data_IF_965971219063
#
_entry.id   IF_965971219063
#
_cell.length_a   1.000
_cell.length_b   1.000
_cell.length_c   1.000
_cell.angle_alpha   90.00
_cell.angle_beta   90.00
_cell.angle_gamma   90.00
#
_symmetry.space_group_name_H-M   'P 1'
#
loop_
_entity.id
_entity.type
_entity.pdbx_description
1 polymer ?
#
# COMPACT_ATOMS: atom_id res chain seq x y z
N UNK A 1 33.47 -3.35 3.25
CA UNK A 1 32.12 -3.36 2.36
C UNK A 1 30.79 -3.14 3.55
N UNK A 2 30.14 -2.44 4.27
CA UNK A 2 29.21 -2.62 4.60
C UNK A 2 27.89 -3.90 4.40
N UNK A 3 27.45 -4.94 4.95
CA UNK A 3 26.64 -5.63 4.56
C UNK A 3 25.43 -4.91 3.98
N UNK A 4 24.21 -5.72 3.14
CA UNK A 4 23.44 -5.32 2.63
C UNK A 4 21.84 -4.87 4.05
N UNK A 5 22.33 -5.72 4.99
CA UNK A 5 21.35 -5.91 5.87
C UNK A 5 21.36 -4.45 6.92
N UNK A 6 22.79 -4.45 6.74
CA UNK A 6 23.36 -3.38 7.81
C UNK A 6 23.18 -1.83 7.33
N UNK A 7 23.45 -1.65 5.69
CA UNK A 7 23.23 -0.67 4.73
C UNK A 7 21.85 -0.45 4.54
N UNK A 8 20.85 -1.62 4.81
CA UNK A 8 19.33 -1.14 4.99
C UNK A 8 18.86 -0.82 6.50
N UNK A 9 19.38 -0.81 7.31
CA UNK A 9 19.26 -0.68 8.75
C UNK A 9 19.72 1.00 8.79
N UNK A 10 20.88 1.15 8.25
CA UNK A 10 21.81 2.57 8.35
C UNK A 10 20.50 3.41 7.43
N UNK A 11 20.10 3.01 6.16
CA UNK A 11 19.00 3.65 5.62
C UNK A 11 17.72 3.88 6.53
N UNK A 12 17.23 2.91 6.70
CA UNK A 12 15.62 3.15 7.55
C UNK A 12 16.10 4.27 8.52
N UNK A 13 17.18 3.87 9.48
CA UNK A 13 17.84 4.58 10.45
C UNK A 13 17.64 6.78 10.29
N UNK A 14 18.79 6.51 9.08
CA UNK A 14 18.70 7.51 8.73
C UNK A 14 17.49 8.44 7.96
N UNK A 15 16.72 7.80 6.93
CA UNK A 15 15.51 8.34 6.73
C UNK A 15 14.43 8.40 7.64
N UNK A 16 14.30 8.03 8.59
CA UNK A 16 14.06 7.77 9.93
C UNK A 16 13.55 9.03 11.05
N UNK A 17 15.61 9.39 10.94
CA UNK A 17 15.34 10.67 11.65
C UNK A 17 15.38 11.74 10.81
N UNK A 18 15.53 12.29 9.26
CA UNK A 18 14.98 12.97 8.69
C UNK A 18 13.97 13.59 8.81
N UNK A 19 12.33 12.25 8.86
CA UNK A 19 10.96 12.49 9.39
C UNK A 19 11.22 12.96 10.37
N UNK A 20 11.66 12.87 11.37
CA UNK A 20 11.50 13.24 12.76
C UNK A 20 11.91 14.95 13.22
N UNK A 21 12.96 15.11 11.72
CA UNK A 21 12.75 16.72 12.23
C UNK A 21 12.07 17.39 11.30
N UNK A 22 11.68 16.68 10.12
CA UNK A 22 10.81 17.46 9.16
C UNK A 22 9.02 17.41 10.10
N UNK A 23 9.04 16.46 10.41
CA UNK A 23 7.73 16.24 11.44
C UNK A 23 7.75 17.38 12.39
N UNK A 24 8.97 17.08 13.27
CA UNK A 24 9.28 18.22 14.45
C UNK A 24 8.98 19.57 14.14
N UNK A 25 9.24 19.81 12.65
CA UNK A 25 9.30 21.23 12.63
C UNK A 25 7.71 21.95 11.72
N UNK A 26 7.22 20.75 11.76
CA UNK A 26 5.87 20.84 10.78
C UNK A 26 4.38 20.71 11.42
N UNK A 27 4.61 19.54 12.57
CA UNK A 27 3.49 19.28 13.50
C UNK A 27 2.87 20.49 13.81
N UNK A 28 1.74 20.40 13.83
CA UNK A 28 0.58 21.47 14.52
C UNK A 28 0.52 22.51 13.85
N UNK A 29 1.33 23.21 12.65
CA UNK A 29 1.36 24.28 12.44
C UNK A 29 1.32 24.45 10.48
N UNK A 30 1.44 22.76 10.09
CA UNK A 30 1.56 22.58 8.32
C UNK A 30 -0.20 21.58 8.27
N UNK A 31 -0.96 21.56 7.55
CA UNK A 31 -1.73 20.84 7.24
C UNK A 31 -0.67 18.92 7.04
N UNK A 32 -1.74 18.44 7.50
CA UNK A 32 -1.35 16.73 8.00
C UNK A 32 -1.09 15.92 6.61
N UNK A 33 -1.83 16.29 5.28
CA UNK A 33 -1.36 15.77 4.13
C UNK A 33 0.05 16.14 3.67
N UNK A 34 0.21 17.36 3.68
CA UNK A 34 0.87 18.54 2.94
C UNK A 34 2.62 18.13 4.30
N UNK A 35 2.47 17.72 4.97
CA UNK A 35 3.33 17.40 6.22
C UNK A 35 3.74 15.99 5.58
N UNK A 36 2.84 15.20 5.57
CA UNK A 36 3.13 13.66 5.01
C UNK A 36 3.94 13.71 3.38
N UNK A 37 3.39 14.44 2.63
CA UNK A 37 4.04 14.81 1.38
C UNK A 37 5.33 15.44 1.67
N UNK A 38 5.67 16.00 2.27
CA UNK A 38 7.37 16.78 2.80
C UNK A 38 7.90 15.89 2.47
N UNK A 39 7.13 14.66 4.06
CA UNK A 39 8.10 13.67 4.70
C UNK A 39 8.78 12.80 3.38
N UNK A 40 7.77 12.57 2.50
CA UNK A 40 7.72 11.10 1.56
C UNK A 40 8.57 11.62 0.56
N UNK A 41 8.55 12.83 -0.16
CA UNK A 41 9.48 13.23 -1.10
C UNK A 41 11.14 13.42 -0.11
N UNK A 42 11.48 13.70 0.55
CA UNK A 42 12.33 14.19 1.41
C UNK A 42 13.36 12.87 1.79
N UNK A 43 12.36 11.87 2.33
CA UNK A 43 12.74 10.43 2.69
C UNK A 43 13.16 9.63 1.50
N UNK A 44 12.53 9.72 0.56
CA UNK A 44 12.75 9.33 -1.05
C UNK A 44 14.32 9.75 -1.61
N UNK A 45 14.04 11.17 -1.79
CA UNK A 45 15.58 11.74 -2.21
C UNK A 45 16.57 11.29 -1.36
N UNK A 46 16.57 11.09 -0.19
CA UNK A 46 17.85 10.25 1.27
C UNK A 46 18.03 9.16 0.62
N UNK A 47 16.94 8.28 0.70
CA UNK A 47 17.13 7.34 0.42
C UNK A 47 17.91 6.45 -1.16
N UNK A 48 17.10 7.28 -1.90
CA UNK A 48 17.78 7.13 -3.24
C UNK A 48 19.47 7.49 -3.35
N UNK A 49 19.65 8.85 -2.79
CA UNK A 49 20.82 9.32 -2.63
C UNK A 49 21.85 8.41 -2.24
N UNK A 50 21.81 7.81 -1.04
CA UNK A 50 22.10 6.94 -0.44
C UNK A 50 22.51 5.51 -1.35
N UNK A 51 21.73 4.93 -2.25
CA UNK A 51 21.56 3.56 -2.95
C UNK A 51 22.52 3.92 -3.89
N UNK A 52 22.10 4.86 -4.48
CA UNK A 52 22.69 5.57 -5.56
C UNK A 52 24.64 5.17 -5.05
N UNK A 53 24.51 5.94 -3.84
CA UNK A 53 26.35 5.82 -3.63
C UNK A 53 27.27 4.36 -3.49
N UNK A 54 26.00 3.90 -2.89
CA UNK A 54 26.29 2.83 -1.97
C UNK A 54 26.17 1.35 -2.69
N UNK A 55 25.21 1.06 -3.74
CA UNK A 55 24.77 0.15 -4.66
C UNK A 55 24.75 0.71 -6.01
N UNK A 56 25.48 1.60 -6.85
CA UNK A 56 25.12 2.00 -8.24
C UNK A 56 24.41 1.07 -8.81
N UNK A 57 24.91 -0.22 -9.38
CA UNK A 57 24.78 -1.42 -9.81
C UNK A 57 23.11 -2.21 -9.33
N UNK A 58 22.54 -1.67 -8.43
CA UNK A 58 21.31 -2.25 -8.11
C UNK A 58 20.26 -1.80 -8.35
N UNK A 59 18.85 -1.96 -9.02
CA UNK A 59 17.46 -1.49 -9.04
C UNK A 59 17.01 -1.02 -8.02
N UNK A 60 16.10 -0.05 -8.05
CA UNK A 60 15.45 0.61 -6.90
C UNK A 60 13.93 0.27 -7.72
N UNK A 61 13.07 0.23 -6.41
CA UNK A 61 11.51 -0.12 -6.89
C UNK A 61 11.56 0.95 -5.51
N UNK A 62 10.56 2.09 -5.70
CA UNK A 62 9.93 2.93 -4.47
C UNK A 62 8.56 3.51 -4.94
N UNK A 63 7.80 3.28 -3.56
CA UNK A 63 6.81 4.31 -3.12
C UNK A 63 6.26 5.20 -4.41
N UNK A 64 7.24 6.06 -3.98
CA UNK A 64 7.52 7.73 -4.46
C UNK A 64 8.12 8.09 -5.47
N UNK A 65 8.91 6.82 -6.68
CA UNK A 65 9.03 7.03 -7.99
C UNK A 65 8.67 6.25 -9.09
N UNK A 66 8.38 6.91 -9.97
CA UNK A 66 8.00 6.33 -11.19
C UNK A 66 9.03 4.65 -11.82
N UNK A 67 7.89 3.68 -11.81
CA UNK A 67 8.69 2.70 -12.73
C UNK A 67 8.96 2.76 -13.61
N UNK A 68 10.04 2.74 -14.43
CA UNK A 68 10.48 2.31 -15.51
C UNK A 68 10.82 0.97 -16.13
N UNK A 69 10.55 0.05 -14.90
CA UNK A 69 10.75 -1.39 -15.55
C UNK A 69 12.03 -1.89 -15.67
N UNK A 70 12.86 -1.29 -15.23
CA UNK A 70 14.60 -1.39 -15.55
C UNK A 70 14.77 -2.54 -14.69
N UNK A 71 14.21 -2.45 -13.18
CA UNK A 71 14.37 -3.49 -12.21
C UNK A 71 13.64 -4.87 -12.26
N UNK A 72 13.13 -5.23 -13.50
CA UNK A 72 12.74 -6.38 -13.67
C UNK A 72 14.10 -7.32 -14.60
N UNK A 73 14.91 -6.29 -15.02
CA UNK A 73 15.99 -7.21 -15.74
C UNK A 73 17.20 -7.17 -14.80
N UNK A 74 17.15 -6.23 -13.55
CA UNK A 74 18.20 -6.55 -12.62
C UNK A 74 17.69 -7.94 -11.42
N UNK A 75 19.39 -8.69 -11.34
CA UNK A 75 19.35 -9.26 -10.52
C UNK A 75 19.03 -9.28 -8.68
N UNK A 76 18.86 -7.65 -8.75
CA UNK A 76 19.09 -6.87 -7.34
C UNK A 76 18.29 -6.02 -7.33
N UNK A 77 17.17 -5.44 -5.96
CA UNK A 77 16.20 -4.89 -6.29
C UNK A 77 16.00 -4.48 -5.21
N UNK A 78 16.59 -2.88 -4.46
CA UNK A 78 15.75 -2.66 -3.65
C UNK A 78 14.10 -2.40 -3.46
N UNK A 79 13.52 -2.49 -2.67
CA UNK A 79 11.92 -2.21 -2.20
C UNK A 79 11.92 -1.31 -1.46
N UNK A 80 11.61 -0.26 -1.44
CA UNK A 80 11.73 1.00 -0.43
C UNK A 80 10.23 1.37 -0.49
N UNK A 81 10.00 2.04 0.96
CA UNK A 81 8.62 2.60 1.25
C UNK A 81 9.21 3.94 2.28
N UNK A 82 9.51 5.16 1.82
CA UNK A 82 9.85 6.06 2.76
C UNK A 82 8.96 6.74 3.86
N UNK A 83 8.52 6.23 3.38
CA UNK A 83 7.00 6.87 4.66
C UNK A 83 6.00 5.94 4.63
N UNK A 84 5.61 4.53 5.12
CA UNK A 84 4.70 3.90 5.41
C UNK A 84 3.74 4.72 6.58
N UNK A 85 2.72 4.51 6.32
CA UNK A 85 1.57 5.66 6.91
C UNK A 85 1.78 6.97 7.06
N UNK A 86 1.97 7.92 5.77
CA UNK A 86 2.03 9.26 6.14
C UNK A 86 0.82 10.20 6.54
N UNK A 87 -0.18 9.06 7.04
CA UNK A 87 -1.36 9.67 7.34
C UNK A 87 -1.38 10.13 8.97
N UNK A 88 -0.51 8.65 9.40
CA UNK A 88 -0.59 8.94 11.13
C UNK A 88 0.82 9.72 11.39
N UNK A 89 1.60 9.70 10.46
CA UNK A 89 2.74 10.61 10.39
C UNK A 89 2.28 11.90 10.39
N UNK A 90 1.33 12.72 9.46
CA UNK A 90 0.91 13.35 9.69
C UNK A 90 -0.10 14.39 11.04
N UNK A 91 -0.49 13.10 11.59
CA UNK A 91 -1.33 13.94 13.18
C UNK A 91 -0.60 13.49 14.29
N UNK A 92 -0.93 14.37 14.84
CA UNK A 92 -0.35 14.52 16.46
C UNK A 92 -0.66 13.37 17.27
N UNK A 93 0.34 12.63 18.28
CA UNK A 93 0.16 11.63 19.31
C UNK A 93 0.52 10.55 18.49
N UNK A 94 0.50 10.12 17.28
CA UNK A 94 0.71 9.18 16.61
C UNK A 94 2.53 9.00 16.33
N UNK A 95 2.47 7.32 16.44
CA UNK A 95 3.80 6.37 16.26
C UNK A 95 3.94 5.55 15.63
N UNK A 96 2.71 5.25 15.12
CA UNK A 96 2.25 3.72 14.09
C UNK A 96 2.61 4.29 12.85
N UNK A 97 4.00 4.49 12.03
CA UNK A 97 4.57 4.88 11.17
C UNK A 97 5.72 4.30 10.82
N UNK A 98 6.71 4.04 9.73
CA UNK A 98 7.86 3.04 9.38
C UNK A 98 8.26 4.19 8.14
N UNK A 99 9.72 3.37 8.04
CA UNK A 99 10.54 3.35 6.95
C UNK A 99 10.49 1.89 6.71
N UNK A 100 10.42 1.55 5.57
CA UNK A 100 10.56 0.45 5.16
C UNK A 100 11.94 0.21 3.53
N UNK A 101 12.87 -0.64 4.21
CA UNK A 101 14.01 -1.09 3.13
C UNK A 101 14.21 -2.35 3.24
N UNK A 102 13.71 -2.78 2.12
CA UNK A 102 13.97 -4.00 1.54
C UNK A 102 15.01 -4.46 0.89
N UNK A 103 16.02 -5.39 0.38
CA UNK A 103 16.49 -6.02 -0.51
C UNK A 103 16.25 -7.28 -1.31
N UNK A 104 15.62 -7.42 -2.68
CA UNK A 104 15.39 -8.52 -3.27
C UNK A 104 16.43 -8.82 -3.86
N UNK A 105 16.69 -9.99 -4.18
CA UNK A 105 17.82 -11.66 -4.72
C UNK A 105 16.99 -12.14 -5.72
N UNK A 106 16.82 -12.18 -7.06
CA UNK A 106 16.65 -12.73 -7.92
C UNK A 106 16.86 -14.57 -7.49
N UNK A 107 16.11 -15.40 -7.45
CA UNK A 107 16.04 -16.51 -7.47
C UNK A 107 16.31 -16.75 -5.35
N UNK A 108 16.49 -15.55 -4.70
CA UNK A 108 16.61 -15.94 -3.32
C UNK A 108 15.49 -14.73 -2.43
N UNK A 109 14.81 -14.03 -2.78
CA UNK A 109 13.75 -13.52 -2.51
C UNK A 109 13.87 -12.32 -1.46
N UNK A 110 13.57 -11.53 -0.85
CA UNK A 110 14.42 -10.95 0.46
C UNK A 110 15.45 -11.66 0.80
N UNK A 111 16.42 -10.85 0.94
CA UNK A 111 17.80 -11.38 1.58
C UNK A 111 18.34 -10.46 2.53
N UNK A 112 17.77 -9.18 2.40
CA UNK A 112 18.24 -8.14 3.59
C UNK A 112 17.33 -7.06 3.49
N UNK A 113 16.55 -7.08 5.17
CA UNK A 113 15.35 -5.84 5.00
C UNK A 113 16.01 -5.00 6.57
N UNK A 114 15.14 -4.07 6.70
CA UNK A 114 14.64 -3.29 7.95
C UNK A 114 14.12 -1.64 7.92
N UNK A 115 13.07 -2.06 8.87
CA UNK A 115 11.91 -1.24 9.13
C UNK A 115 12.22 -0.18 10.55
N UNK A 116 12.14 0.45 10.33
CA UNK A 116 12.17 2.03 11.10
C UNK A 116 10.80 2.07 11.98
N UNK A 117 10.80 2.69 13.19
CA UNK A 117 9.69 3.09 14.06
C UNK A 117 10.34 4.46 14.92
N UNK A 118 10.48 5.48 13.23
CA UNK A 118 10.98 6.39 14.28
C UNK A 118 10.74 7.21 15.47
N UNK A 119 8.90 6.73 15.58
CA UNK A 119 8.47 7.59 16.75
C UNK A 119 8.83 6.96 17.89
N UNK A 120 9.21 5.42 17.72
CA UNK A 120 9.62 4.58 18.53
C UNK A 120 11.02 4.56 19.25
N UNK A 121 11.83 5.40 18.48
CA UNK A 121 12.83 4.75 18.09
C UNK A 121 13.77 3.88 18.55
N UNK A 122 13.09 2.73 17.30
CA UNK A 122 13.24 1.64 17.02
C UNK A 122 13.80 1.37 15.73
N UNK A 123 15.09 0.25 15.24
CA UNK A 123 14.98 0.00 14.02
C UNK A 123 15.43 -1.52 13.98
N UNK A 124 14.64 -2.01 13.60
CA UNK A 124 14.54 -3.67 12.92
C UNK A 124 14.81 -4.46 12.16
N UNK A 125 16.25 -5.20 12.03
CA UNK A 125 16.26 -5.39 10.53
C UNK A 125 16.68 -6.83 10.73
N UNK A 126 17.12 -7.15 9.24
CA UNK A 126 16.77 -9.22 9.44
C UNK A 126 18.09 -10.15 9.26
N UNK A 127 19.01 -8.84 10.16
CA UNK A 127 20.42 -9.76 10.66
C UNK A 127 20.16 -9.40 12.74
N UNK A 128 19.42 -8.94 12.78
CA UNK A 128 19.25 -8.81 14.66
C UNK A 128 18.07 -10.38 14.77
N UNK A 129 19.28 -11.20 15.62
CA UNK A 129 18.87 -12.05 16.31
C UNK A 129 18.05 -12.15 17.36
N UNK A 130 17.84 -10.05 17.95
CA UNK A 130 17.32 -10.07 19.67
C UNK A 130 15.70 -10.48 19.82
N UNK A 131 15.35 -10.58 18.08
CA UNK A 131 13.79 -10.58 18.15
C UNK A 131 13.35 -12.13 17.90
N UNK A 132 14.35 -13.21 17.66
CA UNK A 132 14.45 -14.21 17.34
C UNK A 132 12.83 -14.92 18.21
N UNK A 133 11.98 -15.28 17.04
CA UNK A 133 10.54 -15.74 17.76
C UNK A 133 10.81 -17.72 17.91
N UNK A 134 10.43 -17.59 19.06
CA UNK A 134 10.48 -19.27 19.18
C UNK A 134 9.16 -19.59 19.51
N UNK A 135 8.62 -20.92 18.92
CA UNK A 135 7.25 -21.20 18.92
C UNK A 135 7.22 -22.00 20.30
N UNK A 136 5.74 -21.28 20.61
CA UNK A 136 5.54 -21.47 22.37
C UNK A 136 4.33 -22.06 21.75
N UNK A 137 3.51 -21.96 23.28
CA UNK A 137 1.65 -22.57 23.61
C UNK A 137 1.23 -21.18 23.34
N UNK A 138 0.17 -22.02 22.12
CA UNK A 138 -0.92 -20.91 21.76
C UNK A 138 -1.70 -20.47 22.56
N UNK A 139 -0.88 -18.75 22.67
CA UNK A 139 -2.00 -17.86 23.65
C UNK A 139 -3.62 -18.22 24.10
N UNK A 140 -3.95 -18.59 24.75
CA UNK A 140 -5.15 -18.89 25.29
C UNK A 140 -6.50 -17.66 24.66
N UNK A 141 -6.17 -16.58 24.18
CA UNK A 141 -6.85 -15.78 23.25
C UNK A 141 -5.72 -14.43 22.39
N UNK A 142 -5.53 -15.02 21.44
CA UNK A 142 -5.01 -14.26 20.29
C UNK A 142 -4.99 -12.84 20.25
N UNK A 143 -4.50 -11.89 19.65
CA UNK A 143 -5.04 -10.49 19.41
C UNK A 143 -4.14 -10.47 17.92
N UNK A 144 -4.81 -10.44 17.16
CA UNK A 144 -4.96 -10.32 15.74
C UNK A 144 -5.13 -8.41 15.40
N UNK A 145 -3.99 -8.00 14.41
CA UNK A 145 -4.23 -6.65 14.20
C UNK A 145 -4.13 -6.52 12.70
N UNK A 146 -5.58 -5.28 12.34
CA UNK A 146 -5.69 -5.18 11.05
C UNK A 146 -5.41 -3.86 10.86
N UNK A 147 -5.38 -3.30 9.49
CA UNK A 147 -5.82 -1.74 9.41
C UNK A 147 -6.74 -1.20 9.85
N UNK A 148 -6.47 0.17 10.28
CA UNK A 148 -7.26 1.43 11.18
C UNK A 148 -8.07 1.62 9.36
N UNK A 149 -8.00 1.81 8.42
CA UNK A 149 -8.67 2.52 7.83
C UNK A 149 -9.16 1.73 6.98
N UNK A 150 -8.74 0.03 6.68
CA UNK A 150 -9.43 -0.60 5.36
C UNK A 150 -9.41 -2.15 6.15
N UNK A 151 -9.83 -2.62 7.33
CA UNK A 151 -10.05 -3.76 7.51
C UNK A 151 -10.40 -5.25 6.75
N UNK A 152 -10.22 -6.07 6.68
CA UNK A 152 -10.87 -6.80 5.58
C UNK A 152 -11.85 -7.30 6.52
N UNK A 153 -12.92 -7.80 5.42
CA UNK A 153 -14.24 -7.70 5.78
C UNK A 153 -14.67 -9.21 6.40
N UNK A 154 -13.93 -9.89 6.44
CA UNK A 154 -13.42 -11.12 7.16
C UNK A 154 -13.28 -11.92 8.39
N UNK A 155 -12.49 -10.47 8.79
CA UNK A 155 -11.73 -10.90 9.87
C UNK A 155 -12.34 -10.84 11.01
N UNK A 156 -13.28 -10.34 11.87
CA UNK A 156 -14.34 -11.10 12.36
C UNK A 156 -14.86 -12.27 13.00
N UNK A 157 -14.93 -13.05 11.52
CA UNK A 157 -15.79 -14.23 11.53
C UNK A 157 -14.10 -14.81 11.81
N UNK A 158 -12.82 -14.82 11.27
CA UNK A 158 -11.73 -15.44 11.73
C UNK A 158 -11.16 -15.28 12.87
N UNK A 159 -11.63 -14.24 13.69
CA UNK A 159 -11.17 -13.73 15.24
C UNK A 159 -12.48 -14.81 16.02
N UNK A 160 -13.80 -14.90 16.11
CA UNK A 160 -14.58 -15.71 16.21
C UNK A 160 -14.36 -17.35 16.19
N UNK A 161 -14.03 -17.78 15.21
CA UNK A 161 -13.66 -19.15 14.57
C UNK A 161 -11.94 -19.26 15.66
N UNK A 162 -11.61 -18.51 15.78
CA UNK A 162 -10.36 -18.72 17.05
C UNK A 162 -9.62 -18.26 18.14
N UNK A 163 -10.92 -17.52 18.08
CA UNK A 163 -11.15 -17.02 19.58
C UNK A 163 -10.55 -15.75 20.11
N UNK A 164 -10.23 -15.10 19.16
CA UNK A 164 -9.29 -13.86 19.04
C UNK A 164 -9.67 -12.64 19.36
N UNK A 165 -9.38 -11.95 19.52
CA UNK A 165 -9.25 -10.22 19.73
C UNK A 165 -8.89 -9.34 18.23
N UNK A 166 -9.38 -8.45 18.31
CA UNK A 166 -9.23 -7.88 16.81
C UNK A 166 -8.44 -6.51 17.34
N UNK A 167 -7.67 -5.81 16.70
CA UNK A 167 -7.22 -4.17 16.94
C UNK A 167 -6.86 -3.92 15.72
N UNK A 168 -6.49 -2.74 16.14
CA UNK A 168 -6.58 -1.81 14.61
C UNK A 168 -5.05 -1.02 14.64
N UNK A 169 -4.45 -0.52 13.82
CA UNK A 169 -3.62 -0.05 13.77
C UNK A 169 -3.20 0.47 12.02
N UNK A 170 -2.57 1.96 12.38
CA UNK A 170 -1.88 2.51 11.22
C UNK A 170 -0.57 1.24 10.68
N UNK A 171 0.05 2.21 9.50
CA UNK A 171 1.35 1.54 9.06
C UNK A 171 1.34 0.17 8.95
N UNK A 172 1.73 -0.28 7.40
CA UNK A 172 1.72 -1.77 7.53
C UNK A 172 3.59 -2.18 8.30
N UNK A 173 4.38 -1.82 8.29
CA UNK A 173 5.35 -1.95 8.88
C UNK A 173 4.90 -1.90 10.67
N UNK A 174 4.87 -0.93 10.86
CA UNK A 174 4.10 -0.85 12.48
C UNK A 174 3.53 -2.19 12.82
N UNK A 175 2.28 -2.89 12.23
CA UNK A 175 1.60 -3.88 12.24
C UNK A 175 2.38 -5.18 12.49
N UNK A 176 3.35 -5.32 11.73
CA UNK A 176 4.02 -6.00 11.44
C UNK A 176 5.06 -6.43 12.32
N UNK A 177 5.93 -5.23 13.19
CA UNK A 177 6.60 -5.10 14.17
C UNK A 177 6.11 -5.23 15.48
N UNK A 178 5.15 -4.60 15.27
CA UNK A 178 3.61 -5.42 16.34
C UNK A 178 3.91 -6.55 16.60
N UNK A 179 3.59 -7.61 15.64
CA UNK A 179 4.35 -8.97 15.97
C UNK A 179 5.06 -9.62 16.23
N UNK A 180 6.49 -8.87 15.63
CA UNK A 180 7.44 -9.12 16.11
C UNK A 180 8.22 -9.24 17.49
N UNK A 181 7.53 -8.07 18.29
CA UNK A 181 7.67 -7.47 19.50
C UNK A 181 6.94 -8.79 20.35
N UNK A 182 5.45 -8.80 20.04
CA UNK A 182 4.57 -9.42 20.84
C UNK A 182 3.55 -8.84 21.63
N UNK A 183 3.46 -7.79 20.75
CA UNK A 183 2.35 -6.90 21.10
C UNK A 183 1.20 -6.98 20.56
N UNK A 184 1.00 -7.99 19.92
CA UNK A 184 -0.07 -8.67 19.10
C UNK A 184 0.69 -10.06 18.26
N UNK A 185 -0.53 -11.17 18.10
CA UNK A 185 0.38 -12.14 17.84
C UNK A 185 -0.14 -12.74 16.47
N UNK A 186 -0.82 -11.72 15.81
CA UNK A 186 -0.93 -12.01 13.68
C UNK A 186 -1.48 -10.69 13.62
N UNK A 187 -1.25 -9.95 12.42
CA UNK A 187 -1.42 -9.21 11.30
C UNK A 187 -1.89 -10.15 9.98
N UNK A 188 -3.15 -9.60 9.72
CA UNK A 188 -3.75 -9.91 8.70
C UNK A 188 -3.97 -8.88 7.45
N UNK A 189 -4.10 -8.74 6.33
CA UNK A 189 -4.03 -7.78 5.43
C UNK A 189 -4.63 -8.41 4.60
N UNK A 190 -6.10 -8.29 3.98
CA UNK A 190 -6.59 -7.96 2.54
C UNK A 190 -7.08 -7.00 2.02
N UNK A 191 -7.41 -7.18 0.62
CA UNK A 191 -7.98 -5.80 -0.63
C UNK A 191 -7.14 -4.52 -1.09
N UNK A 192 -5.56 -5.71 -0.94
CA UNK A 192 -5.01 -4.59 -1.42
C UNK A 192 -3.63 -3.72 -0.64
N UNK A 193 -2.39 -4.13 -0.86
CA UNK A 193 -1.36 -3.40 -0.67
C UNK A 193 -0.28 -3.66 -1.56
N UNK A 194 1.06 -3.05 -1.86
CA UNK A 194 2.18 -2.94 -2.56
C UNK A 194 3.17 -3.77 -1.92
N UNK A 195 4.29 -3.94 -3.05
CA UNK A 195 5.28 -5.05 -2.81
C UNK A 195 6.17 -3.67 -1.49
N UNK A 196 6.56 -2.52 -1.79
CA UNK A 196 6.84 -1.68 -0.94
C UNK A 196 6.01 -1.29 1.00
N UNK A 197 4.90 -1.82 0.93
CA UNK A 197 4.34 -1.63 2.22
C UNK A 197 4.77 -3.17 2.21
N UNK A 198 5.08 -4.43 2.43
CA UNK A 198 5.27 -5.50 2.98
C UNK A 198 6.69 -6.19 2.77
N UNK A 199 7.66 -5.66 1.96
CA UNK A 199 8.80 -6.50 1.58
C UNK A 199 10.01 -6.30 2.78
N UNK A 200 10.13 -5.45 3.58
CA UNK A 200 11.15 -4.59 5.08
C UNK A 200 10.32 -5.73 5.46
N UNK A 201 8.86 -5.42 6.17
CA UNK A 201 8.21 -6.13 7.59
C UNK A 201 8.46 -7.56 7.24
N UNK A 202 8.41 -8.31 6.06
CA UNK A 202 8.21 -9.41 5.65
C UNK A 202 9.39 -10.23 5.71
N UNK A 203 10.76 -9.26 5.38
CA UNK A 203 12.13 -9.67 5.18
C UNK A 203 12.86 -9.91 6.95
N UNK A 204 12.34 -9.21 7.50
CA UNK A 204 12.49 -9.12 9.18
C UNK A 204 12.04 -9.96 9.91
N UNK A 205 10.82 -10.15 9.44
CA UNK A 205 9.77 -11.14 9.96
C UNK A 205 9.85 -12.62 10.38
N UNK A 206 10.30 -12.70 8.83
CA UNK A 206 10.54 -13.96 8.39
C UNK A 206 12.11 -14.32 9.04
N UNK A 207 13.42 -13.61 8.96
CA UNK A 207 14.09 -13.69 9.63
C UNK A 207 14.29 -14.09 11.45
N UNK A 208 13.54 -13.41 12.02
CA UNK A 208 12.76 -13.58 13.15
C UNK A 208 12.11 -14.69 13.49
N UNK A 209 11.86 -15.64 12.47
CA UNK A 209 11.26 -17.28 12.08
C UNK A 209 9.50 -17.00 12.52
N UNK A 210 8.80 -15.72 12.28
CA UNK A 210 7.47 -15.48 11.72
C UNK A 210 7.18 -16.02 10.32
N UNK A 211 5.80 -16.88 10.71
CA UNK A 211 5.01 -17.18 9.82
C UNK A 211 4.55 -16.04 8.45
N UNK A 212 5.14 -16.23 7.51
CA UNK A 212 4.80 -14.98 5.93
C UNK A 212 4.31 -15.43 4.92
N UNK A 213 3.22 -15.35 4.70
CA UNK A 213 2.57 -15.83 3.35
C UNK A 213 1.71 -15.21 2.85
N UNK A 214 0.80 -15.50 1.75
CA UNK A 214 -0.30 -15.00 1.43
C UNK A 214 -1.30 -15.35 2.16
N UNK A 215 -2.67 -15.27 2.33
CA UNK A 215 -3.70 -14.79 2.86
C UNK A 215 -4.06 -16.58 3.06
N UNK A 216 -3.77 -17.05 1.74
CA UNK A 216 -3.99 -18.58 1.02
C UNK A 216 -3.15 -19.69 1.35
N UNK A 217 -2.21 -19.04 1.93
CA UNK A 217 -0.66 -19.60 2.37
C UNK A 217 0.23 -19.76 1.47
N UNK A 218 -0.05 -19.31 -0.09
CA UNK A 218 1.48 -19.25 -1.05
C UNK A 218 2.33 -18.34 -0.79
N UNK A 219 3.31 -18.37 -0.90
CA UNK A 219 4.47 -17.47 -0.58
C UNK A 219 4.21 -15.86 -0.87
N UNK A 220 4.61 -15.26 -0.29
CA UNK A 220 4.75 -13.79 -1.13
C UNK A 220 5.99 -13.57 -2.14
N UNK A 221 5.81 -13.13 -2.85
CA UNK A 221 6.16 -12.92 -4.37
C UNK A 221 6.54 -11.24 -4.64
N UNK A 222 7.92 -11.04 -4.94
CA UNK A 222 8.18 -9.34 -5.07
C UNK A 222 9.20 -9.69 -6.10
N UNK A 223 9.33 -8.37 -6.84
CA UNK A 223 9.92 -7.61 -7.94
C UNK A 223 9.12 -8.04 -9.27
N UNK A 224 7.50 -8.32 -8.92
CA UNK A 224 6.82 -8.51 -9.78
C UNK A 224 6.22 -7.67 -10.71
N UNK A 225 6.11 -7.82 -12.46
CA UNK A 225 5.44 -6.67 -13.08
C UNK A 225 4.71 -5.43 -12.71
N UNK A 226 3.89 -6.04 -11.81
CA UNK A 226 2.82 -5.53 -11.00
C UNK A 226 2.97 -5.38 -9.58
N UNK A 227 3.74 -4.52 -8.92
CA UNK A 227 4.26 -4.46 -7.68
C UNK A 227 3.31 -4.40 -6.81
N UNK A 228 2.22 -5.32 -7.22
CA UNK A 228 0.95 -5.39 -5.67
C UNK A 228 0.68 -6.53 -5.22
N UNK A 229 0.33 -6.16 -4.04
CA UNK A 229 0.70 -7.68 -3.25
C UNK A 229 -0.97 -7.69 -2.46
N UNK A 230 -1.91 -8.08 -3.10
CA UNK A 230 -3.48 -7.80 -2.57
C UNK A 230 -3.58 -8.16 -0.87
N UNK A 231 -3.16 -9.06 -0.18
CA UNK A 231 -3.26 -9.54 0.75
C UNK A 231 -2.04 -10.44 1.59
N UNK A 232 -1.55 -10.63 3.05
CA UNK A 232 -0.72 -10.67 3.61
C UNK A 232 -1.56 -11.28 5.05
N UNK A 233 -0.59 -12.93 5.52
CA UNK A 233 -0.69 -13.41 7.00
C UNK A 233 1.10 -13.07 7.39
N UNK A 234 1.49 -12.56 8.52
CA UNK A 234 1.92 -12.56 9.56
C UNK A 234 1.92 -13.13 10.62
N UNK A 235 2.23 -14.30 11.34
CA UNK A 235 2.08 -14.44 12.21
C UNK A 235 2.76 -15.18 13.55
N UNK A 236 2.57 -15.48 14.52
CA UNK A 236 3.34 -16.63 15.42
C UNK A 236 3.41 -17.85 14.81
N UNK A 237 4.24 -18.69 14.42
CA UNK A 237 4.31 -19.98 13.57
C UNK A 237 3.06 -20.88 14.24
N UNK A 238 2.61 -21.08 15.53
CA UNK A 238 1.85 -21.97 15.84
C UNK A 238 0.08 -21.16 15.76
N UNK A 239 0.05 -19.92 14.95
CA UNK A 239 -1.34 -19.82 14.81
C UNK A 239 -1.55 -19.61 13.47
N UNK A 240 -0.53 -20.19 12.69
CA UNK A 240 -0.45 -20.29 11.04
C UNK A 240 -1.46 -20.92 10.44
N UNK A 241 -1.73 -22.37 11.02
CA UNK A 241 -2.67 -23.13 10.51
C UNK A 241 -3.95 -22.76 11.01
N UNK A 242 -4.52 -22.68 12.35
CA UNK A 242 -5.96 -22.12 12.41
C UNK A 242 -5.78 -21.07 11.73
N UNK A 243 -5.47 -19.79 11.90
CA UNK A 243 -5.62 -18.89 10.94
C UNK A 243 -5.89 -18.70 8.80
N UNK A 244 -4.93 -19.80 8.50
CA UNK A 244 -5.53 -20.17 7.39
C UNK A 244 -6.50 -21.24 7.29
N UNK A 245 -7.12 -21.74 8.12
CA UNK A 245 -7.97 -22.42 7.87
C UNK A 245 -9.26 -21.85 8.28
N UNK A 246 -9.03 -20.88 9.25
CA UNK A 246 -10.32 -19.80 8.98
C UNK A 246 -10.38 -18.80 7.98
N UNK A 247 -9.57 -18.03 7.39
CA UNK A 247 -9.44 -17.58 6.66
C UNK A 247 -10.36 -18.10 5.35
N UNK A 248 -9.61 -19.56 4.87
CA UNK A 248 -10.31 -20.17 3.96
C UNK A 248 -11.68 -20.79 3.90
N UNK A 249 -12.38 -20.12 4.90
CA UNK A 249 -13.88 -20.36 4.68
C UNK A 249 -14.37 -19.13 5.37
N UNK A 250 -13.74 -17.85 4.86
CA UNK A 250 -14.54 -16.60 5.51
C UNK A 250 -14.11 -15.63 4.11
N UNK A 251 -13.14 -15.87 3.49
CA UNK A 251 -12.09 -15.12 2.48
C UNK A 251 -12.50 -15.56 1.13
N UNK A 252 -14.02 -15.14 0.70
CA UNK A 252 -14.59 -15.78 0.10
C UNK A 252 -14.64 -14.77 -1.64
N UNK A 253 -14.13 -13.22 -0.96
CA UNK A 253 -13.66 -12.49 -2.17
C UNK A 253 -12.62 -13.02 -3.10
N UNK A 254 -12.90 -12.73 -4.52
CA UNK A 254 -11.55 -12.86 -5.20
C UNK A 254 -10.89 -11.83 -5.12
N UNK A 255 -9.32 -11.45 -4.76
CA UNK A 255 -8.75 -10.30 -4.53
C UNK A 255 -8.97 -9.86 -6.16
N UNK A 256 -8.20 -8.39 -6.05
CA UNK A 256 -8.24 -7.84 -7.69
C UNK A 256 -7.07 -8.08 -8.11
N UNK A 257 -6.87 -7.96 -9.54
CA UNK A 257 -5.40 -8.29 -9.95
C UNK A 257 -4.75 -6.79 -9.94
N UNK A 258 -3.58 -6.93 -9.75
CA UNK A 258 -2.78 -5.32 -9.88
C UNK A 258 -3.51 -4.47 -10.85
N UNK A 259 -3.68 -4.37 -12.23
CA UNK A 259 -4.38 -3.87 -12.87
C UNK A 259 -5.69 -3.03 -12.21
N UNK A 260 -6.48 -4.31 -11.94
CA UNK A 260 -7.84 -3.75 -11.59
C UNK A 260 -7.74 -2.73 -10.28
N UNK A 261 -6.72 -3.30 -9.27
CA UNK A 261 -6.43 -2.26 -8.37
C UNK A 261 -5.47 -1.18 -8.12
N UNK A 262 -4.82 -1.09 -9.07
CA UNK A 262 -4.91 0.25 -9.92
C UNK A 262 -5.76 1.22 -10.05
N UNK A 263 -6.78 0.72 -11.23
CA UNK A 263 -7.89 1.32 -12.01
C UNK A 263 -8.77 1.33 -10.65
N UNK A 264 -8.65 1.11 -9.34
CA UNK A 264 -10.12 1.00 -8.50
C UNK A 264 -9.42 2.23 -7.54
N UNK A 265 -7.90 2.14 -7.07
CA UNK A 265 -7.23 3.40 -6.78
C UNK A 265 -7.81 4.58 -7.42
N UNK A 266 -7.27 4.51 -9.02
CA UNK A 266 -7.69 6.02 -9.70
C UNK A 266 -9.13 6.40 -9.22
N UNK A 267 -10.23 5.85 -9.51
CA UNK A 267 -11.78 5.84 -8.90
C UNK A 267 -11.58 5.87 -7.45
N UNK A 268 -11.12 5.78 -6.58
CA UNK A 268 -11.29 6.07 -5.24
C UNK A 268 -11.16 7.38 -4.97
N UNK A 269 -10.18 7.73 -5.77
CA UNK A 269 -9.65 9.31 -5.72
C UNK A 269 -9.97 9.88 -6.28
N UNK A 270 -11.40 9.75 -7.41
CA UNK A 270 -12.14 10.73 -7.63
C UNK A 270 -13.18 11.33 -6.73
N UNK A 271 -13.57 10.34 -5.88
CA UNK A 271 -14.47 10.46 -4.09
C UNK A 271 -13.77 11.53 -3.23
N UNK A 272 -11.84 10.73 -3.22
CA UNK A 272 -12.11 10.89 -1.99
C UNK A 272 -10.55 12.08 -2.06
N UNK A 273 -10.42 12.73 -3.08
CA UNK A 273 -9.55 14.24 -3.75
C UNK A 273 -8.28 13.17 -3.06
N UNK A 274 -7.69 12.10 -3.14
CA UNK A 274 -6.29 11.70 -2.78
C UNK A 274 -5.51 11.11 -3.48
N UNK A 275 -5.03 11.08 -4.43
CA UNK A 275 -4.34 10.82 -5.28
C UNK A 275 -2.97 10.16 -4.96
N UNK A 276 -2.72 10.23 -3.90
CA UNK A 276 -1.61 10.02 -3.22
C UNK A 276 -0.69 8.49 -3.35
N UNK A 277 -1.98 7.59 -3.61
CA UNK A 277 -2.30 5.79 -4.00
C UNK A 277 -2.18 6.03 -5.63
N UNK A 278 -2.35 6.96 -6.67
CA UNK A 278 -2.52 6.97 -7.80
C UNK A 278 -1.39 6.88 -8.78
N UNK A 279 -0.89 5.67 -8.97
CA UNK A 279 0.49 5.49 -9.75
C UNK A 279 0.50 5.95 -11.45
N UNK A 280 0.74 6.54 -11.74
CA UNK A 280 0.08 7.00 -13.42
C UNK A 280 2.05 7.27 -13.74
N UNK A 281 2.11 6.80 -14.98
CA UNK A 281 3.04 6.84 -15.96
C UNK A 281 3.20 8.87 -16.13
N UNK A 282 4.79 8.69 -15.90
CA UNK A 282 5.30 10.61 -16.40
C UNK A 282 4.67 11.57 -17.66
N UNK A 283 4.11 10.21 -18.68
CA UNK A 283 3.60 10.60 -20.03
C UNK A 283 2.73 10.25 -19.75
N UNK A 284 1.65 9.73 -18.76
CA UNK A 284 0.32 9.69 -18.93
C UNK A 284 -0.65 10.56 -19.31
N UNK A 285 -2.11 10.03 -20.23
CA UNK A 285 -2.66 11.29 -20.79
C UNK A 285 -4.16 10.97 -20.40
N UNK A 286 -5.24 11.96 -20.48
CA UNK A 286 -6.70 11.61 -20.31
C UNK A 286 -7.02 12.15 -21.22
N UNK A 287 -8.20 11.45 -21.42
CA UNK A 287 -9.31 11.92 -22.66
C UNK A 287 -10.95 11.04 -22.31
N UNK A 288 -11.87 12.65 -22.29
CA UNK A 288 -12.81 12.76 -21.76
C UNK A 288 -13.77 12.88 -22.72
N UNK A 289 -14.87 11.45 -23.13
CA UNK A 289 -15.35 12.09 -24.32
C UNK A 289 -15.12 12.77 -25.62
N UNK A 290 -13.96 12.03 -25.92
CA UNK A 290 -12.92 12.38 -27.22
C UNK A 290 -12.31 13.74 -27.10
N UNK A 291 -12.14 14.76 -25.62
CA UNK A 291 -11.73 15.97 -25.40
C UNK A 291 -10.46 15.56 -24.63
N UNK A 292 -9.36 15.83 -24.95
CA UNK A 292 -7.70 16.17 -24.19
C UNK A 292 -8.21 16.49 -22.81
N UNK A 293 -7.93 16.09 -22.27
CA UNK A 293 -8.15 16.43 -19.97
C UNK A 293 -7.11 16.17 -19.53
N UNK A 294 -6.02 15.68 -20.06
CA UNK A 294 -4.88 15.45 -19.17
C UNK A 294 -3.49 15.05 -20.03
N UNK A 295 -2.29 15.78 -20.33
CA UNK A 295 -1.54 15.75 -20.87
C UNK A 295 0.11 14.83 -19.84
N UNK A 296 -0.05 14.99 -18.38
CA UNK A 296 0.96 14.12 -17.96
C UNK A 296 0.34 13.50 -16.58
N UNK A 297 0.89 12.72 -16.32
CA UNK A 297 0.47 11.83 -14.60
C UNK A 297 1.01 12.89 -13.85
N UNK A 298 1.54 13.92 -13.41
CA UNK A 298 1.37 14.63 -12.68
C UNK A 298 0.30 15.94 -12.61
N UNK A 299 -0.11 16.25 -14.07
CA UNK A 299 -1.31 17.05 -14.18
C UNK A 299 -2.96 16.11 -13.43
N UNK A 300 -2.71 14.73 -13.94
CA UNK A 300 -3.93 14.31 -13.86
C UNK A 300 -3.90 14.13 -12.22
N UNK A 301 -2.81 13.62 -11.70
CA UNK A 301 -3.02 13.97 -10.22
C UNK A 301 -3.29 14.85 -9.18
N UNK A 302 -2.72 16.32 -9.83
CA UNK A 302 -3.25 17.60 -9.20
C UNK A 302 -4.53 17.57 -9.66
N UNK A 303 -5.02 17.28 -11.06
CA UNK A 303 -6.61 17.54 -11.01
C UNK A 303 -7.41 16.90 -10.25
N UNK A 304 -6.95 15.50 -9.92
CA UNK A 304 -7.48 14.09 -8.76
C UNK A 304 -7.70 15.00 -7.71
N UNK A 305 -6.74 15.63 -6.91
CA UNK A 305 -7.06 16.56 -5.90
C UNK A 305 -7.64 18.17 -5.63
N UNK A 306 -6.91 18.52 -6.96
CA UNK A 306 -7.68 19.78 -6.75
C UNK A 306 -8.56 20.78 -7.94
N UNK A 307 -8.52 19.23 -8.52
CA UNK A 307 -9.68 19.85 -9.94
C UNK A 307 -11.46 20.25 -9.48
N UNK A 308 -11.65 21.10 -9.56
CA UNK A 308 -13.25 22.02 -9.45
C UNK A 308 -14.15 20.91 -10.18
N UNK A 309 -13.79 20.30 -10.88
CA UNK A 309 -14.82 19.11 -11.32
C UNK A 309 -15.09 17.67 -11.12
N UNK A 310 -13.67 17.55 -9.96
CA UNK A 310 -13.98 16.17 -9.02
C UNK A 310 -15.01 16.76 -7.57
N UNK A 311 -14.66 18.33 -7.39
CA UNK A 311 -15.34 18.45 -6.08
C UNK A 311 -16.73 18.42 -5.61
N UNK A 312 -17.46 17.92 -6.96
CA UNK A 312 -18.79 17.45 -7.02
C UNK A 312 -19.07 16.19 -6.81
N UNK A 313 -18.13 15.38 -6.75
CA UNK A 313 -18.28 13.75 -6.79
C UNK A 313 -18.33 13.62 -5.43
N UNK A 314 -19.66 13.03 -5.55
CA UNK A 314 -20.44 12.49 -3.92
C UNK A 314 -19.63 10.75 -3.66
N UNK A 315 -20.45 10.25 -4.93
CA UNK A 315 -20.09 8.52 -4.47
C UNK A 315 -19.49 7.96 -5.62
N UNK A 316 -19.32 6.77 -5.72
CA UNK A 316 -19.65 6.00 -7.02
C UNK A 316 -20.21 4.53 -6.75
N UNK A 317 -21.10 4.28 -7.20
CA UNK A 317 -21.81 3.04 -6.89
C UNK A 317 -21.51 1.98 -8.82
N UNK A 318 -21.91 0.65 -8.31
CA UNK A 318 -22.71 -0.20 -9.23
C UNK A 318 -20.88 -0.42 -9.72
N UNK A 319 -20.00 -0.36 -9.55
CA UNK A 319 -18.70 -0.11 -9.84
C UNK A 319 -18.10 -1.66 -10.33
N UNK A 320 -17.87 -2.39 -11.24
CA UNK A 320 -17.40 -3.43 -12.12
C UNK A 320 -15.96 -3.45 -12.89
N UNK A 321 -15.30 -4.37 -13.13
CA UNK A 321 -14.22 -4.23 -13.92
C UNK A 321 -14.37 -5.43 -14.85
N UNK A 322 -13.62 -5.09 -15.81
CA UNK A 322 -13.45 -6.25 -16.95
C UNK A 322 -11.93 -5.75 -17.39
N UNK A 323 -10.99 -6.72 -17.05
CA UNK A 323 -9.63 -6.97 -17.07
C UNK A 323 -9.21 -7.81 -19.24
N UNK A 324 -8.64 -7.08 -19.78
CA UNK A 324 -8.05 -8.52 -20.85
C UNK A 324 -6.42 -7.71 -21.91
N UNK A 325 -5.79 -8.83 -20.96
CA UNK A 325 -3.95 -8.38 -21.90
C UNK A 325 -3.36 -7.27 -20.69
N UNK A 326 -3.26 -5.76 -21.48
CA UNK A 326 -2.80 -5.06 -20.57
C UNK A 326 -4.13 -3.82 -20.32
N UNK A 327 -5.23 -4.22 -20.75
CA UNK A 327 -6.34 -3.25 -20.38
C UNK A 327 -7.23 -3.76 -19.08
N UNK A 328 -7.70 -2.27 -18.41
CA UNK A 328 -8.59 -2.74 -17.68
C UNK A 328 -9.62 -1.99 -18.04
N UNK A 329 -11.15 -2.13 -18.05
CA UNK A 329 -12.56 -1.10 -18.04
C UNK A 329 -13.24 -1.28 -16.58
N UNK A 330 -13.75 -0.09 -16.55
CA UNK A 330 -14.24 0.01 -14.97
C UNK A 330 -15.40 0.68 -15.78
N UNK A 331 -16.63 0.03 -15.05
CA UNK A 331 -17.47 0.81 -15.01
C UNK A 331 -18.74 1.22 -14.09
N UNK A 332 -19.20 2.42 -13.77
CA UNK A 332 -19.78 3.04 -12.75
C UNK A 332 -20.72 3.89 -12.85
N UNK A 333 -21.63 4.19 -11.46
CA UNK A 333 -22.23 5.57 -11.60
C UNK A 333 -21.75 6.70 -10.28
N UNK A 334 -21.59 7.81 -11.16
CA UNK A 334 -21.23 8.38 -10.72
C UNK A 334 -22.38 9.38 -10.12
N UNK A 335 -22.51 9.55 -8.23
CA UNK A 335 -23.55 10.54 -8.24
C UNK A 335 -22.72 12.44 -7.47
N UNK A 336 -23.13 13.25 -8.74
CA UNK A 336 -22.81 14.34 -9.02
C UNK A 336 -23.79 15.61 -7.61
N UNK A 337 -22.91 16.27 -6.90
CA UNK A 337 -24.15 17.32 -5.77
C UNK A 337 -23.16 18.16 -5.15
N UNK A 338 -24.08 19.42 -5.58
CA UNK A 338 -23.89 20.62 -4.21
C UNK A 338 -23.89 20.20 -3.03
N UNK A 339 -25.10 19.44 -2.79
CA UNK A 339 -25.43 18.82 -1.44
C UNK A 339 -25.92 17.57 -1.53
N UNK A 340 -25.88 16.85 -0.17
CA UNK A 340 -26.52 15.36 -0.23
C UNK A 340 -27.75 15.04 -0.86
N UNK A 341 -28.59 16.20 -0.79
CA UNK A 341 -29.95 16.01 -0.90
C UNK A 341 -30.12 16.40 -3.10
N UNK A 342 -29.04 16.86 -3.82
CA UNK A 342 -29.64 17.58 -4.97
C UNK A 342 -28.40 16.33 -5.93
N UNK A 343 -28.29 15.24 -6.18
CA UNK A 343 -27.93 14.26 -6.40
C UNK A 343 -27.99 14.31 -8.15
N UNK A 344 -27.35 14.34 -8.92
CA UNK A 344 -27.39 14.02 -10.71
C UNK A 344 -26.19 13.22 -10.92
N UNK A 345 -26.66 12.16 -11.46
CA UNK A 345 -26.29 10.31 -11.61
C UNK A 345 -25.48 10.54 -13.03
N UNK A 346 -24.50 10.30 -13.59
CA UNK A 346 -23.94 9.89 -14.67
C UNK A 346 -23.26 8.44 -14.53
N UNK A 347 -23.82 8.00 -15.87
CA UNK A 347 -22.79 6.84 -16.27
C UNK A 347 -21.33 6.90 -16.82
N UNK A 348 -20.60 6.22 -16.12
CA UNK A 348 -19.13 6.05 -16.47
C UNK A 348 -18.44 5.17 -17.23
N UNK A 349 -17.91 4.90 -18.33
CA UNK A 349 -16.90 3.97 -19.00
C UNK A 349 -15.97 4.18 -18.64
N UNK A 350 -14.75 3.95 -17.89
CA UNK A 350 -13.12 4.07 -17.65
C UNK A 350 -12.37 3.03 -18.35
N UNK A 351 -11.72 3.69 -19.50
CA UNK A 351 -10.93 2.65 -20.01
C UNK A 351 -9.02 2.48 -19.86
N UNK A 352 -8.88 2.40 -18.35
CA UNK A 352 -7.15 2.42 -18.48
C UNK A 352 -6.85 0.81 -19.50
N UNK A 353 -4.98 1.95 -19.83
CA UNK A 353 -4.07 0.77 -20.36
C UNK A 353 -2.98 0.97 -18.74
N UNK A 354 -2.74 -0.06 -18.94
CA UNK A 354 -1.99 -0.63 -17.59
C UNK A 354 -0.47 -1.88 -17.98
N UNK A 355 0.12 -1.52 -18.63
CA UNK A 355 0.80 -2.16 -19.19
C UNK A 355 2.04 -3.06 -18.21
N UNK A 356 2.46 -2.46 -16.98
CA UNK A 356 3.02 -2.55 -15.63
C UNK A 356 3.40 -1.53 -14.85
N UNK A 357 2.72 -1.36 -13.66
CA UNK A 357 3.10 -0.90 -12.45
C UNK A 357 2.68 0.60 -12.29
N UNK A 358 2.67 1.35 -13.70
CA UNK A 358 1.57 2.73 -13.60
C UNK A 358 0.62 2.37 -14.86
N UNK A 359 -0.57 3.30 -14.59
CA UNK A 359 -1.30 4.06 -15.63
C UNK A 359 -1.07 4.88 -16.48
N UNK A 360 -0.74 4.12 -18.23
CA UNK A 360 -0.21 5.01 -19.07
C UNK A 360 -1.31 6.40 -19.59
N UNK A 361 -2.80 5.28 -19.59
CA UNK A 361 -3.84 6.40 -20.05
C UNK A 361 -5.29 5.79 -20.05
N UNK A 362 -5.67 7.02 -19.54
CA UNK A 362 -7.51 6.94 -19.15
C UNK A 362 -8.19 7.54 -20.39
N UNK A 363 -9.18 6.61 -20.74
CA UNK A 363 -10.45 7.31 -21.79
C UNK A 363 -11.64 6.88 -21.13
N UNK A 364 -12.34 7.89 -20.46
CA UNK A 364 -13.23 8.45 -20.10
C UNK A 364 -14.80 8.51 -20.90
N UNK A 365 -15.74 7.47 -21.01
CA UNK A 365 -16.87 7.94 -21.84
C UNK A 365 -18.26 8.21 -20.39
N UNK A 366 -18.98 9.76 -20.81
CA UNK A 366 -19.61 9.70 -19.28
C UNK A 366 -20.83 9.92 -20.47
N UNK A 367 -22.35 9.35 -20.15
CA UNK A 367 -23.07 8.71 -20.38
C UNK A 367 -24.49 9.85 -19.16
N UNK A 368 -25.06 10.02 -19.95
CA UNK A 368 -26.48 10.60 -18.75
C UNK A 368 -27.17 9.31 -18.30
N UNK A 369 -27.14 9.23 -16.87
CA UNK A 369 -27.82 8.34 -15.91
C UNK A 369 -29.36 8.69 -16.24
N UNK A 370 -29.85 7.97 -17.14
CA UNK A 370 -31.91 7.98 -17.02
C UNK A 370 -31.79 6.63 -15.49
N UNK A 371 -32.40 7.66 -14.83
CA UNK A 371 -33.45 6.49 -13.43
C UNK A 371 -34.63 5.89 -14.69
N UNK A 372 -34.40 4.18 -14.56
CA UNK A 372 -35.44 4.18 -14.65
C UNK A 372 -36.94 4.70 -14.25
N UNK A 373 -37.73 5.45 -14.85
CA UNK A 373 -38.58 6.20 -14.41
C UNK A 373 -40.00 4.97 -14.03
N UNK A 374 -39.91 4.81 -12.93
CA UNK A 374 -40.92 4.21 -12.22
C UNK A 374 -42.30 4.23 -13.20
N UNK A 375 -42.69 3.11 -14.20
CA UNK A 375 -43.66 2.58 -14.99
C UNK A 375 -44.96 2.25 -13.93
N UNK A 376 -45.50 3.32 -13.38
CA UNK A 376 -46.58 2.89 -12.31
C UNK A 376 -47.40 4.39 -13.39
#
# INVERSE_FOLDING_TARGET
>A
MTTDARLAADIASGAGALLLDIRTAGLGSADGRELGRRGDIAADAFILGKLAAERPEDAILSEESADDRSRLERSRVWIIDPLDGSKEYGLPGHSDWAVHVALWERGRGITAAAVAQPALGAVYASDDDSHAVHAEQLPARPRIVVSASRPPAFVDAVATDIGAEVTTMGSAGAKAMAVLRGDVDAYIHAGGQWEWDSAAPVGVAAAAGLHCSRIDGTALEYNESHPYLPDLLICRPELAAPLLAAIARHATDTADSGRVAMARAYIDALVSHDATKVRLADNAWRVENGQHTGESGEFIRDELENGLQYQAIQAVRDLSFHEWGDNVVARFVLDLGATPTEVTSVRITEHFDIPAGAIQSVMAIIEPFATERENR
#
